data_IF_263160690094
#
_entry.id   IF_263160690094
#
_cell.length_a   1.000
_cell.length_b   1.000
_cell.length_c   1.000
_cell.angle_alpha   90.00
_cell.angle_beta   90.00
_cell.angle_gamma   90.00
#
_symmetry.space_group_name_H-M   'P 1'
#
loop_
_entity.id
_entity.type
_entity.pdbx_description
1 polymer ?
#
# COMPACT_ATOMS: atom_id res chain seq x y z
N UNK A 1 20.43 10.50 12.57
CA UNK A 1 19.78 9.25 10.87
C UNK A 1 20.60 8.21 10.66
N UNK A 2 19.91 7.14 10.24
CA UNK A 2 20.43 5.97 10.27
C UNK A 2 21.27 5.90 8.81
N UNK A 3 22.30 5.79 8.70
CA UNK A 3 23.15 5.91 7.07
C UNK A 3 22.26 5.13 5.79
N UNK A 4 22.26 5.84 4.76
CA UNK A 4 21.32 4.93 3.90
C UNK A 4 21.64 3.46 3.24
N UNK A 5 22.65 2.81 3.94
CA UNK A 5 22.60 1.81 3.72
C UNK A 5 22.74 0.56 4.80
N UNK A 6 22.65 1.11 6.07
CA UNK A 6 22.14 0.67 7.41
C UNK A 6 20.63 0.68 6.51
N UNK A 7 19.74 1.73 6.66
CA UNK A 7 18.41 1.65 5.82
C UNK A 7 18.07 0.61 4.94
N UNK A 8 18.99 0.22 3.63
CA UNK A 8 18.98 -0.38 3.28
C UNK A 8 18.70 -2.13 3.28
N UNK A 9 19.64 -2.05 3.98
CA UNK A 9 19.59 -3.66 4.98
C UNK A 9 18.87 -3.80 5.52
N UNK A 10 18.57 -3.04 6.70
CA UNK A 10 17.12 -3.44 7.77
C UNK A 10 15.97 -3.17 6.63
N UNK A 11 15.50 -2.65 5.71
CA UNK A 11 14.35 -3.38 4.77
C UNK A 11 14.48 -4.88 4.29
N UNK A 12 15.53 -5.28 3.68
CA UNK A 12 16.24 -6.64 3.22
C UNK A 12 16.03 -7.61 4.09
N UNK A 13 16.38 -7.12 5.00
CA UNK A 13 16.01 -8.08 6.58
C UNK A 13 14.93 -8.45 6.70
N UNK A 14 13.74 -7.03 7.16
CA UNK A 14 12.34 -7.04 7.38
C UNK A 14 11.55 -7.97 6.25
N UNK A 15 12.09 -7.26 4.86
CA UNK A 15 10.53 -7.87 3.93
C UNK A 15 11.49 -9.37 3.77
N UNK A 16 12.42 -9.98 3.42
CA UNK A 16 12.71 -11.00 2.82
C UNK A 16 11.67 -12.35 3.03
N UNK A 17 11.77 -12.99 1.69
CA UNK A 17 11.02 -14.12 1.71
C UNK A 17 9.32 -13.85 2.10
N UNK A 18 9.47 -12.53 1.67
CA UNK A 18 7.44 -12.69 2.38
C UNK A 18 6.99 -11.80 0.79
N UNK A 19 5.94 -12.43 0.11
CA UNK A 19 4.65 -12.05 -1.00
C UNK A 19 5.68 -11.78 -2.27
N UNK A 20 6.74 -12.58 -2.81
CA UNK A 20 7.60 -12.54 -3.90
C UNK A 20 8.68 -11.90 -3.75
N UNK A 21 9.08 -11.26 -2.48
CA UNK A 21 10.51 -10.76 -2.33
C UNK A 21 11.21 -12.63 -2.13
N UNK A 22 12.79 -12.26 -3.14
CA UNK A 22 13.52 -12.92 -2.45
C UNK A 22 14.03 -13.01 -0.91
N UNK A 23 15.35 -13.27 -1.14
CA UNK A 23 16.32 -13.58 0.30
C UNK A 23 16.36 -12.01 0.61
N UNK A 24 17.23 -11.51 2.04
CA UNK A 24 17.95 -10.37 2.52
C UNK A 24 19.26 -9.95 1.26
N UNK A 25 20.09 -11.09 0.69
CA UNK A 25 20.42 -10.77 -0.33
C UNK A 25 20.14 -10.24 -1.84
N UNK A 26 18.66 -10.76 -2.03
CA UNK A 26 18.51 -10.06 -2.92
C UNK A 26 18.24 -8.57 -3.43
N UNK A 27 18.28 -7.43 -2.21
CA UNK A 27 17.54 -6.15 -2.56
C UNK A 27 16.44 -6.12 -2.37
N UNK A 28 15.68 -7.11 -2.62
CA UNK A 28 13.72 -7.04 -2.73
C UNK A 28 13.24 -6.30 -2.04
N UNK A 29 13.74 -6.08 -0.68
CA UNK A 29 13.15 -5.50 0.64
C UNK A 29 13.08 -3.99 0.10
N UNK A 30 14.11 -3.54 0.38
CA UNK A 30 14.55 -2.36 -0.47
C UNK A 30 14.00 -1.39 -1.51
N UNK A 31 13.97 -2.45 -2.98
CA UNK A 31 13.61 -2.50 -3.95
C UNK A 31 12.16 -2.66 -4.16
N UNK A 32 11.17 -2.86 -2.86
CA UNK A 32 9.83 -2.59 -3.47
C UNK A 32 9.44 -3.06 -1.87
N UNK A 33 10.01 -1.77 -0.77
CA UNK A 33 9.42 -1.19 0.15
C UNK A 33 8.54 0.22 -0.31
N UNK A 34 7.18 0.02 0.78
CA UNK A 34 6.15 1.23 0.79
C UNK A 34 6.32 2.22 -0.02
N UNK A 35 5.41 2.12 -0.80
CA UNK A 35 5.13 3.64 -1.41
C UNK A 35 4.11 3.95 -1.92
N UNK A 36 3.70 4.78 -2.81
CA UNK A 36 2.39 5.99 -2.87
C UNK A 36 1.33 6.04 -1.57
N UNK A 37 0.07 6.13 -1.65
CA UNK A 37 -0.63 6.55 -0.36
C UNK A 37 -1.26 5.05 0.47
N UNK A 38 -1.20 3.91 -0.14
CA UNK A 38 -1.55 3.03 -0.10
C UNK A 38 -0.51 2.15 0.92
N UNK A 39 0.69 2.38 0.52
CA UNK A 39 2.30 1.94 0.84
C UNK A 39 2.21 0.37 -0.27
N UNK A 40 2.23 0.86 -1.24
CA UNK A 40 2.33 -0.34 -1.98
C UNK A 40 3.71 -0.89 -1.53
N UNK A 41 3.90 -2.53 -1.36
CA UNK A 41 5.10 -2.91 -0.54
C UNK A 41 5.16 -4.65 -1.02
N UNK A 42 6.29 -5.42 -1.17
CA UNK A 42 6.60 -6.87 -1.93
C UNK A 42 6.54 -6.83 -3.35
N UNK A 43 7.55 -7.20 -4.23
CA UNK A 43 7.72 -7.81 -5.08
C UNK A 43 6.19 -8.27 -5.99
N UNK A 44 5.46 -8.90 -5.31
CA UNK A 44 4.10 -9.26 -5.76
C UNK A 44 3.13 -8.57 -6.32
N UNK A 45 3.10 -7.78 -4.96
CA UNK A 45 1.83 -6.42 -5.27
C UNK A 45 2.18 -5.29 -5.81
N UNK A 46 3.69 -5.14 -6.57
CA UNK A 46 4.22 -4.31 -7.37
C UNK A 46 3.88 -4.86 -8.87
N UNK A 47 4.13 -6.22 -8.88
CA UNK A 47 4.09 -6.95 -10.42
C UNK A 47 2.38 -6.74 -10.24
N UNK A 48 1.61 -7.31 -9.75
CA UNK A 48 0.20 -6.93 -9.73
C UNK A 48 -0.53 -5.47 -9.80
N UNK A 49 0.02 -4.40 -9.37
CA UNK A 49 -0.62 -3.13 -9.70
C UNK A 49 0.30 -2.80 -10.80
N UNK A 50 1.11 -2.83 -11.43
CA UNK A 50 1.97 -2.63 -12.52
C UNK A 50 1.26 -3.19 -13.66
N UNK A 51 0.56 -4.66 -13.71
CA UNK A 51 0.24 -5.29 -14.41
C UNK A 51 -1.29 -4.66 -14.84
N UNK A 52 -2.20 -4.56 -13.68
CA UNK A 52 -3.21 -4.09 -13.51
C UNK A 52 -3.56 -2.16 -14.18
N UNK A 53 -2.64 -1.27 -14.25
CA UNK A 53 -2.37 -0.26 -14.22
C UNK A 53 -0.97 0.33 -15.97
N UNK A 54 -0.98 -1.00 -16.61
CA UNK A 54 -0.02 -0.71 -17.34
C UNK A 54 1.19 0.07 -17.34
N UNK A 55 2.08 -0.75 -16.45
CA UNK A 55 3.04 -0.08 -15.66
C UNK A 55 3.93 -1.35 -15.65
N UNK A 56 5.81 -0.90 -15.79
CA UNK A 56 6.76 -2.01 -15.70
C UNK A 56 6.90 -1.32 -14.17
N UNK A 57 6.06 -1.50 -12.84
CA UNK A 57 6.55 -1.32 -11.51
C UNK A 57 7.95 -2.35 -11.02
N UNK A 58 7.86 -3.26 -11.89
CA UNK A 58 9.15 -4.65 -11.41
C UNK A 58 10.70 -3.79 -11.76
N UNK A 59 10.54 -3.25 -12.87
CA UNK A 59 11.57 -2.24 -13.51
C UNK A 59 11.50 -0.89 -12.53
N UNK A 60 10.35 -0.48 -12.38
CA UNK A 60 10.72 1.12 -11.51
C UNK A 60 9.72 1.34 -10.70
N UNK A 61 10.04 0.53 -9.58
CA UNK A 61 9.11 1.06 -8.57
C UNK A 61 8.85 1.85 -8.22
N UNK A 62 9.88 2.91 -8.15
CA UNK A 62 9.64 4.28 -7.97
C UNK A 62 8.62 5.34 -8.56
N UNK A 63 7.89 4.97 -9.59
CA UNK A 63 6.68 4.95 -10.42
C UNK A 63 5.75 5.22 -9.02
N UNK A 64 5.64 4.64 -7.94
CA UNK A 64 4.19 5.08 -6.87
C UNK A 64 5.02 6.27 -6.27
N UNK A 65 5.91 6.73 -6.53
CA UNK A 65 6.52 8.34 -5.86
C UNK A 65 5.84 9.40 -6.26
N UNK A 66 5.53 8.99 -7.57
CA UNK A 66 4.86 10.41 -8.25
C UNK A 66 3.28 10.23 -7.88
N UNK A 67 2.74 11.21 -7.87
CA UNK A 67 1.21 11.55 -7.07
C UNK A 67 0.31 11.18 -7.79
N UNK A 68 0.51 11.04 -9.42
CA UNK A 68 -0.33 10.31 -10.44
C UNK A 68 -0.71 8.88 -9.98
N UNK A 69 0.58 8.08 -9.96
CA UNK A 69 0.93 7.02 -9.91
C UNK A 69 0.50 6.08 -8.58
N UNK A 70 0.80 7.55 -7.42
CA UNK A 70 0.26 7.42 -6.19
C UNK A 70 -0.91 7.17 -5.68
N UNK A 71 -1.38 7.90 -6.63
CA UNK A 71 -3.36 7.74 -6.74
C UNK A 71 -4.40 6.93 -7.41
N UNK A 72 -3.69 6.56 -8.69
CA UNK A 72 -3.69 5.60 -9.32
C UNK A 72 -3.64 3.96 -8.57
N UNK A 73 -2.61 3.72 -7.85
CA UNK A 73 -1.94 2.67 -7.06
C UNK A 73 -3.07 2.25 -5.90
N UNK A 74 -3.40 3.57 -5.55
CA UNK A 74 -4.07 3.36 -4.19
C UNK A 74 -5.66 3.43 -4.56
N UNK A 75 -5.95 4.21 -6.04
CA UNK A 75 -7.36 3.71 -6.60
C UNK A 75 -7.49 1.42 -7.14
N UNK A 76 -6.53 1.25 -7.85
CA UNK A 76 -6.03 -0.38 -7.59
C UNK A 76 -6.16 -1.41 -6.39
N UNK A 77 -5.44 -0.93 -5.35
CA UNK A 77 -5.86 -1.34 -4.37
C UNK A 77 -7.35 -1.51 -3.47
N UNK A 78 -7.84 -0.48 -3.52
CA UNK A 78 -9.13 -0.33 -3.32
C UNK A 78 -10.33 -1.31 -3.94
N UNK A 79 -9.97 -0.88 -5.09
CA UNK A 79 -10.79 -2.25 -6.24
C UNK A 79 -9.85 -3.20 -5.82
N UNK A 80 -9.31 -3.96 -5.87
CA UNK A 80 -8.38 -5.58 -5.96
C UNK A 80 -8.85 -6.18 -4.57
N UNK A 81 -8.66 -5.04 -3.80
CA UNK A 81 -9.11 -5.70 -2.33
C UNK A 81 -10.83 -5.75 -2.03
N UNK A 82 -11.16 -5.48 -2.69
CA UNK A 82 -13.15 -5.43 -2.89
C UNK A 82 -13.88 -4.49 -1.48
N UNK A 83 -12.58 -3.63 -1.72
CA UNK A 83 -12.92 -2.31 -0.55
C UNK A 83 -14.73 -1.40 -0.94
N UNK A 84 -14.52 -0.93 -1.98
CA UNK A 84 -16.09 -0.67 -2.51
C UNK A 84 -17.15 -1.17 -1.90
N UNK A 85 -17.02 -2.22 -1.77
CA UNK A 85 -18.40 -3.64 -2.02
C UNK A 85 -18.86 -3.34 -0.16
N UNK A 86 -17.30 -3.00 0.46
CA UNK A 86 -17.54 -2.80 2.32
C UNK A 86 -18.48 -1.49 2.62
N UNK A 87 -18.16 -0.74 1.42
CA UNK A 87 -18.43 0.70 1.28
C UNK A 87 -19.48 1.25 1.12
N UNK A 88 -19.95 0.38 0.12
CA UNK A 88 -21.58 0.32 -0.03
C UNK A 88 -22.48 -0.06 0.66
N UNK A 89 -22.13 -1.40 1.69
CA UNK A 89 -22.68 -1.65 2.57
C UNK A 89 -22.45 -0.85 3.82
N UNK A 90 -21.98 0.14 4.06
CA UNK A 90 -21.63 0.84 5.07
C UNK A 90 -20.69 0.47 6.26
N UNK A 91 -19.42 -0.67 5.39
CA UNK A 91 -18.97 -1.75 6.80
C UNK A 91 -17.49 -0.66 6.86
N UNK A 92 -17.62 0.39 7.33
CA UNK A 92 -16.38 1.05 7.15
C UNK A 92 -15.43 0.32 8.07
N UNK A 93 -15.31 -0.18 9.67
CA UNK A 93 -14.46 -0.72 9.86
C UNK A 93 -14.07 -1.69 9.66
N UNK A 94 -14.88 -2.33 8.55
CA UNK A 94 -14.28 -3.80 7.53
C UNK A 94 -13.56 -3.14 6.87
N UNK A 95 -13.40 -2.45 6.45
CA UNK A 95 -12.29 -1.53 5.17
C UNK A 95 -11.33 -1.24 6.30
N UNK A 96 -11.29 -0.77 6.96
CA UNK A 96 -10.24 -0.58 8.15
C UNK A 96 -9.51 -1.77 8.33
N UNK A 97 -10.34 -2.64 8.79
CA UNK A 97 -9.54 -4.33 9.27
C UNK A 97 -8.91 -5.29 8.04
N UNK A 98 -9.83 -4.62 6.78
CA UNK A 98 -9.17 -5.45 5.87
C UNK A 98 -7.77 -4.72 5.43
N UNK A 99 -7.67 -3.23 5.19
CA UNK A 99 -6.17 -2.49 4.92
C UNK A 99 -5.14 -2.71 6.11
N UNK A 100 -5.52 -2.92 7.51
CA UNK A 100 -4.16 -3.00 8.82
C UNK A 100 -4.11 -4.12 9.63
N UNK A 101 -5.42 -4.74 8.85
CA UNK A 101 -5.45 -6.32 10.16
C UNK A 101 -6.05 -5.96 11.31
N UNK A 102 -6.27 -6.70 11.87
CA UNK A 102 -7.26 -7.30 12.95
C UNK A 102 -6.93 -6.46 14.29
N UNK A 103 -5.41 -5.95 14.42
CA UNK A 103 -5.20 -4.77 15.33
C UNK A 103 -6.18 -3.85 15.17
N UNK A 104 -6.65 -3.31 14.14
CA UNK A 104 -7.40 -2.26 13.78
C UNK A 104 -6.42 -0.31 14.09
N UNK A 105 -5.28 -0.58 13.91
CA UNK A 105 -4.66 0.48 14.43
C UNK A 105 -4.52 1.82 13.38
N UNK A 106 -5.03 3.15 14.25
CA UNK A 106 -5.18 3.86 13.89
C UNK A 106 -6.88 4.33 13.75
N UNK A 107 -7.97 3.05 13.90
CA UNK A 107 -9.00 3.42 13.44
C UNK A 107 -10.14 4.88 13.72
N UNK A 108 -9.51 4.91 14.93
CA UNK A 108 -10.66 6.49 15.40
C UNK A 108 -9.98 7.56 14.41
N UNK A 109 -8.94 7.84 14.38
CA UNK A 109 -8.60 8.63 13.31
C UNK A 109 -8.97 8.24 11.90
N UNK A 110 -9.28 7.24 11.30
CA UNK A 110 -9.71 7.02 10.22
C UNK A 110 -11.51 7.34 9.86
N UNK A 111 -12.37 7.24 11.24
CA UNK A 111 -13.23 7.64 10.91
C UNK A 111 -13.91 8.63 11.74
N UNK A 112 -12.68 9.82 11.94
CA UNK A 112 -12.87 10.91 12.27
C UNK A 112 -12.57 11.93 10.59
N UNK A 113 -11.55 11.43 10.04
CA UNK A 113 -11.16 11.61 8.66
C UNK A 113 -12.28 11.27 7.76
N UNK A 114 -13.16 10.44 7.80
CA UNK A 114 -14.27 10.07 7.03
C UNK A 114 -15.47 10.93 7.59
N UNK A 115 -15.82 10.99 8.98
CA UNK A 115 -16.78 12.03 9.39
C UNK A 115 -16.93 13.35 8.67
N UNK A 116 -15.40 13.90 8.07
CA UNK A 116 -15.16 15.29 7.43
C UNK A 116 -15.11 15.20 6.23
N UNK A 117 -15.14 13.96 5.59
CA UNK A 117 -15.17 13.82 3.88
C UNK A 117 -16.51 13.62 3.92
N UNK A 118 -17.71 12.69 4.76
CA UNK A 118 -19.13 12.59 4.11
C UNK A 118 -19.82 14.34 4.35
N UNK A 119 -19.40 14.95 5.19
CA UNK A 119 -19.94 16.22 5.37
C UNK A 119 -19.51 17.35 4.17
N UNK A 120 -18.48 17.17 4.15
CA UNK A 120 -17.96 17.70 2.55
C UNK A 120 -18.68 17.42 1.72
N UNK A 121 -19.12 16.25 1.36
CA UNK A 121 -18.99 15.81 0.40
C UNK A 121 -21.25 15.63 0.04
N UNK A 122 -21.64 15.99 1.07
CA UNK A 122 -22.98 16.27 1.40
C UNK A 122 -23.74 14.86 1.70
N UNK A 123 -23.13 13.18 2.19
CA UNK A 123 -23.50 12.15 2.45
C UNK A 123 -23.43 11.95 3.72
#
# INVERSE_FOLDING_TARGET
MVPLERQQRIANIAYANRYGNGDAASGDGWRYRGRGLKQITFRANYRECGHALDLDLVAQPELLERDDYAALSAGWYWWAFGLGKLADAGKFDEITRRINGPAMEGAEARRARWAVAKQALGA
#
